data_IF_755375791861
#
_entry.id   IF_755375791861
#
_cell.length_a   1.000
_cell.length_b   1.000
_cell.length_c   1.000
_cell.angle_alpha   90.00
_cell.angle_beta   90.00
_cell.angle_gamma   90.00
#
_symmetry.space_group_name_H-M   'P 1'
#
loop_
_entity.id
_entity.type
_entity.pdbx_description
1 polymer ?
#
# COMPACT_ATOMS: atom_id res chain seq x y z
N UNK A 1 -11.53 -18.58 -15.99
CA UNK A 1 -11.50 -17.34 -15.12
C UNK A 1 -13.29 -17.26 -14.80
N UNK A 2 -13.88 -16.84 -15.80
CA UNK A 2 -15.43 -16.70 -15.72
C UNK A 2 -16.01 -18.05 -15.06
N UNK A 3 -15.62 -19.64 -15.27
CA UNK A 3 -15.83 -20.54 -14.80
C UNK A 3 -15.54 -20.78 -13.47
N UNK A 4 -14.67 -20.06 -12.74
CA UNK A 4 -14.67 -20.04 -11.36
C UNK A 4 -15.24 -18.91 -10.86
N UNK A 5 -15.04 -17.82 -11.25
CA UNK A 5 -14.92 -16.61 -10.68
C UNK A 5 -16.36 -15.61 -10.59
N UNK A 6 -17.16 -16.46 -12.49
CA UNK A 6 -18.36 -16.02 -12.20
C UNK A 6 -18.12 -14.44 -13.52
N UNK A 7 -18.68 -14.37 -14.47
CA UNK A 7 -18.59 -13.05 -15.01
C UNK A 7 -18.21 -12.02 -14.29
N UNK A 8 -16.62 -11.44 -14.96
CA UNK A 8 -16.37 -10.10 -14.47
C UNK A 8 -16.64 -9.34 -15.05
N UNK A 9 -16.94 -7.99 -14.76
CA UNK A 9 -16.64 -6.48 -15.53
C UNK A 9 -15.85 -5.84 -15.04
N UNK A 10 -15.69 -5.93 -13.24
CA UNK A 10 -14.84 -4.58 -13.05
C UNK A 10 -13.47 -4.57 -13.50
N UNK A 11 -13.07 -5.72 -13.07
CA UNK A 11 -11.31 -6.27 -13.53
C UNK A 11 -11.28 -6.92 -14.87
N UNK A 12 -10.69 -6.51 -16.00
CA UNK A 12 -10.57 -7.04 -17.03
C UNK A 12 -9.17 -7.53 -17.33
N UNK A 13 -8.43 -8.31 -17.80
CA UNK A 13 -7.26 -8.48 -18.68
C UNK A 13 -6.47 -7.30 -18.45
N UNK A 14 -5.25 -7.43 -17.86
CA UNK A 14 -4.47 -5.72 -17.73
C UNK A 14 -4.95 -4.71 -16.94
N UNK A 15 -5.93 -5.01 -15.87
CA UNK A 15 -6.53 -4.07 -15.08
C UNK A 15 -5.85 -4.09 -13.89
N UNK A 16 -5.13 -5.70 -13.80
CA UNK A 16 -4.11 -5.30 -12.60
C UNK A 16 -3.37 -3.43 -12.21
N UNK A 17 -3.01 -2.98 -11.71
CA UNK A 17 -1.62 -2.15 -11.16
C UNK A 17 -1.14 -2.30 -10.08
N UNK A 18 0.30 -2.33 -10.12
CA UNK A 18 1.25 -2.49 -9.55
C UNK A 18 2.11 -0.91 -9.27
N UNK A 19 3.06 -1.06 -7.97
CA UNK A 19 3.52 0.48 -8.29
C UNK A 19 4.16 0.30 -6.54
N UNK A 20 5.17 1.15 -6.37
CA UNK A 20 5.68 1.77 -5.29
C UNK A 20 5.86 2.60 -4.90
N UNK A 21 5.27 2.81 -3.53
CA UNK A 21 4.50 4.44 -3.25
C UNK A 21 5.35 4.68 -1.63
N UNK A 22 6.63 5.98 -2.19
CA UNK A 22 6.62 6.81 -1.03
C UNK A 22 5.85 6.84 0.04
N UNK A 23 5.61 6.94 1.10
CA UNK A 23 4.66 7.48 2.41
C UNK A 23 3.81 8.71 2.48
N UNK A 24 4.38 10.00 1.42
CA UNK A 24 3.67 10.99 0.47
C UNK A 24 3.32 10.47 -0.76
N UNK A 25 2.76 9.66 -0.63
CA UNK A 25 1.98 9.22 -2.30
C UNK A 25 2.34 9.84 -3.39
N UNK A 26 3.83 9.63 -3.50
CA UNK A 26 4.20 9.49 -4.28
C UNK A 26 4.78 8.09 -5.12
N UNK A 27 4.68 7.74 -6.21
CA UNK A 27 5.15 6.69 -6.64
C UNK A 27 7.17 6.96 -6.95
N UNK A 28 7.37 5.93 -6.64
CA UNK A 28 9.00 5.62 -6.70
C UNK A 28 9.39 4.90 -7.80
N UNK A 29 8.58 4.01 -8.54
CA UNK A 29 8.72 3.59 -9.66
C UNK A 29 6.48 2.64 -9.87
N UNK A 30 6.57 3.01 -11.21
CA UNK A 30 5.26 2.15 -11.51
C UNK A 30 3.99 3.63 -11.63
N UNK A 31 3.00 3.99 -11.80
CA UNK A 31 1.56 2.39 -11.69
C UNK A 31 1.75 2.00 -13.43
N UNK A 32 2.78 0.55 -12.81
CA UNK A 32 2.86 0.00 -14.39
C UNK A 32 1.37 -0.99 -14.75
N UNK A 33 0.68 -0.92 -15.46
CA UNK A 33 -0.38 -1.49 -16.12
C UNK A 33 -0.84 -1.59 -17.54
N UNK A 34 -1.83 -2.63 -17.95
CA UNK A 34 -1.65 -2.97 -18.99
C UNK A 34 -1.71 -4.57 -18.87
N UNK A 35 -1.47 -4.85 -20.77
CA UNK A 35 -0.87 -6.30 -21.24
C UNK A 35 0.34 -7.10 -20.94
N UNK A 36 1.01 -5.44 -20.34
CA UNK A 36 2.47 -6.18 -20.57
C UNK A 36 2.89 -6.70 -18.93
N UNK A 37 3.99 -7.76 -18.56
CA UNK A 37 4.47 -7.98 -17.76
C UNK A 37 5.76 -7.24 -17.49
N UNK A 38 6.04 -6.60 -16.27
CA UNK A 38 7.24 -5.48 -15.81
C UNK A 38 7.65 -5.78 -14.96
N UNK A 39 8.80 -5.82 -14.73
CA UNK A 39 9.74 -6.27 -13.36
C UNK A 39 9.80 -4.38 -12.59
N UNK A 40 8.76 -4.12 -11.64
CA UNK A 40 9.36 -2.58 -10.97
C UNK A 40 10.04 -2.76 -9.56
N UNK A 41 11.24 -1.95 -9.67
CA UNK A 41 12.16 -1.84 -9.21
C UNK A 41 12.31 -0.63 -8.48
N UNK A 42 12.75 -0.41 -7.27
CA UNK A 42 12.94 0.96 -6.69
C UNK A 42 14.14 0.78 -5.52
N UNK A 43 14.81 1.89 -4.98
CA UNK A 43 15.82 2.15 -3.51
C UNK A 43 14.97 2.75 -2.88
N UNK A 44 14.60 2.25 -1.79
CA UNK A 44 13.76 2.98 -0.64
C UNK A 44 14.97 3.24 0.61
N UNK A 45 14.78 4.62 0.45
CA UNK A 45 16.19 5.75 1.30
C UNK A 45 14.84 5.42 3.17
N UNK A 46 15.60 5.01 3.97
CA UNK A 46 14.51 4.72 5.13
C UNK A 46 14.94 5.50 5.87
N UNK A 47 15.75 6.72 5.51
CA UNK A 47 15.93 7.73 6.30
C UNK A 47 15.17 8.87 6.51
N UNK A 48 14.37 8.63 5.30
CA UNK A 48 12.90 9.66 4.94
C UNK A 48 11.67 9.59 6.02
N UNK A 49 12.09 8.45 6.73
CA UNK A 49 10.99 7.48 8.10
C UNK A 49 10.78 8.58 8.70
N UNK A 50 12.33 9.28 9.11
CA UNK A 50 12.16 10.16 10.45
C UNK A 50 11.23 11.62 10.35
N UNK A 51 11.25 11.63 9.13
CA UNK A 51 10.47 12.98 8.76
C UNK A 51 9.12 13.00 8.52
N UNK A 52 8.86 11.59 7.89
CA UNK A 52 7.01 11.25 8.12
C UNK A 52 6.64 11.25 9.40
N UNK A 53 7.72 10.56 10.33
CA UNK A 53 6.54 10.48 11.80
C UNK A 53 6.50 11.38 12.13
N UNK A 54 7.23 12.84 12.28
CA UNK A 54 6.66 14.07 12.56
C UNK A 54 5.58 14.89 11.89
N UNK A 55 4.87 14.45 10.25
CA UNK A 55 3.57 14.54 9.76
C UNK A 55 2.61 13.63 9.92
N UNK A 56 3.15 12.20 10.36
CA UNK A 56 1.98 11.02 10.04
C UNK A 56 2.06 10.01 10.88
N UNK A 57 2.26 10.16 12.20
CA UNK A 57 2.28 9.15 13.32
C UNK A 57 0.94 9.43 13.47
N UNK A 58 0.33 7.93 13.02
CA UNK A 58 -1.05 8.12 13.77
C UNK A 58 -0.97 6.86 15.07
N UNK A 59 -0.43 6.44 15.21
CA UNK A 59 0.10 5.51 16.62
C UNK A 59 0.55 6.52 17.88
N UNK A 60 1.59 7.21 17.98
CA UNK A 60 1.63 8.13 19.35
C UNK A 60 1.20 9.16 19.08
N UNK A 61 1.78 10.13 18.78
CA UNK A 61 1.44 11.87 19.07
C UNK A 61 -0.29 12.39 18.44
N UNK A 62 -0.66 11.44 16.93
CA UNK A 62 -2.25 11.70 17.37
C UNK A 62 -2.89 10.58 17.70
N UNK A 63 -2.71 9.86 18.04
CA UNK A 63 -3.12 9.09 18.88
C UNK A 63 -4.25 9.40 20.05
N UNK A 64 -5.52 8.92 20.13
CA UNK A 64 -6.40 8.95 21.24
C UNK A 64 -7.00 8.09 22.09
N UNK A 65 -5.59 7.14 22.69
CA UNK A 65 -5.97 6.44 23.71
C UNK A 65 -7.34 6.39 24.20
N UNK A 66 -7.24 6.98 24.88
CA UNK A 66 -8.67 7.79 25.53
C UNK A 66 -10.02 7.18 24.96
N UNK A 67 -10.60 7.31 23.78
CA UNK A 67 -11.43 7.19 22.56
C UNK A 67 -10.97 5.82 22.17
N UNK A 68 -10.13 5.63 21.74
CA UNK A 68 -9.98 3.99 21.23
C UNK A 68 -8.67 3.02 21.00
N UNK A 69 -8.72 2.11 21.80
CA UNK A 69 -7.61 1.35 21.67
C UNK A 69 -8.17 0.29 21.10
N UNK A 70 -6.77 -0.55 20.41
CA UNK A 70 -6.33 -1.30 19.29
C UNK A 70 -5.63 -2.63 19.95
N UNK A 71 -5.92 -3.89 20.84
CA UNK A 71 -5.06 -4.57 21.21
C UNK A 71 -5.75 -5.58 19.77
N UNK A 72 -4.21 -6.50 19.81
CA UNK A 72 -4.47 -7.76 18.97
C UNK A 72 -3.56 -9.04 19.95
N UNK A 73 -4.32 -10.36 19.91
CA UNK A 73 -3.89 -11.08 20.26
C UNK A 73 -2.83 -12.07 19.42
N UNK A 74 -1.57 -11.76 19.54
CA UNK A 74 -0.70 -12.64 18.59
C UNK A 74 -0.43 -14.13 19.03
N UNK A 75 -0.47 -14.80 18.81
CA UNK A 75 0.32 -16.11 19.64
C UNK A 75 1.43 -16.09 18.75
N UNK A 76 2.55 -16.75 19.39
CA UNK A 76 4.37 -16.72 19.42
C UNK A 76 4.20 -17.95 18.00
#
# INVERSE_FOLDING_TARGET
METKLGKQELIKIGGGISGILHPFNIYLDGPHQGLEQKLIICNIDLSQLCIIQVFIDSAGHYSRPEVRQNDANYAP
#
